data_IF_282908045586
#
_entry.id   IF_282908045586
#
_cell.length_a   1.000
_cell.length_b   1.000
_cell.length_c   1.000
_cell.angle_alpha   90.00
_cell.angle_beta   90.00
_cell.angle_gamma   90.00
#
_symmetry.space_group_name_H-M   'P 1'
#
loop_
_entity.id
_entity.type
_entity.pdbx_description
1 polymer ?
#
# COMPACT_ATOMS: atom_id res chain seq x y z
N UNK A 1 53.80 13.67 24.48
CA UNK A 1 53.22 12.41 23.66
C UNK A 1 51.90 12.43 23.99
N UNK A 2 50.80 13.34 23.77
CA UNK A 2 49.51 13.33 23.36
C UNK A 2 48.51 12.10 22.65
N UNK A 3 47.81 11.54 23.65
CA UNK A 3 47.09 10.11 22.71
C UNK A 3 46.46 10.55 21.13
N UNK A 4 46.85 10.02 20.68
CA UNK A 4 46.14 9.65 19.15
C UNK A 4 44.62 9.40 19.38
N UNK A 5 44.27 10.64 18.84
CA UNK A 5 42.29 10.22 18.70
C UNK A 5 41.88 9.15 17.40
N UNK A 6 41.98 7.80 18.06
CA UNK A 6 41.63 6.74 17.10
C UNK A 6 39.88 7.10 16.74
N UNK A 7 39.70 7.33 15.38
CA UNK A 7 38.29 8.23 14.67
C UNK A 7 38.06 6.37 14.38
N UNK A 8 37.04 6.23 15.34
CA UNK A 8 36.10 4.71 14.87
C UNK A 8 35.33 5.15 13.88
N UNK A 9 36.05 4.01 12.56
CA UNK A 9 35.26 4.27 11.82
C UNK A 9 33.53 3.39 11.92
N UNK A 10 32.52 4.50 11.58
CA UNK A 10 31.42 3.75 11.63
C UNK A 10 31.51 2.62 10.77
N UNK A 11 30.70 1.30 11.83
CA UNK A 11 29.96 0.42 10.75
C UNK A 11 29.48 0.24 9.84
N UNK A 12 29.42 0.26 8.37
CA UNK A 12 28.80 0.28 8.08
C UNK A 12 27.17 -0.17 7.84
N UNK A 13 25.62 0.66 7.52
CA UNK A 13 24.52 0.32 7.97
C UNK A 13 24.08 -1.13 6.92
N UNK A 14 22.65 -2.13 6.71
CA UNK A 14 22.32 -2.49 6.23
C UNK A 14 22.23 -2.38 4.50
N UNK A 15 21.30 -1.32 4.69
CA UNK A 15 21.34 -0.45 3.00
C UNK A 15 22.63 -0.23 2.49
N UNK A 16 23.35 0.30 2.91
CA UNK A 16 25.09 0.36 2.62
C UNK A 16 25.56 -0.59 2.15
N UNK A 17 25.40 -2.52 2.83
CA UNK A 17 26.05 -3.63 2.48
C UNK A 17 24.92 -4.17 1.45
N UNK A 18 23.89 -3.74 1.72
CA UNK A 18 22.98 -4.34 0.51
C UNK A 18 22.68 -3.68 -0.58
N UNK A 19 23.24 -2.61 -0.72
CA UNK A 19 23.17 -1.78 -1.93
C UNK A 19 23.44 -2.04 -3.53
N UNK A 20 22.91 -2.51 -4.12
CA UNK A 20 23.05 -2.66 -5.59
C UNK A 20 23.44 -1.60 -6.85
N UNK A 21 23.79 -1.85 -7.48
CA UNK A 21 24.32 -0.76 -8.62
C UNK A 21 23.80 -0.54 -9.38
N UNK A 22 22.71 0.84 -9.80
CA UNK A 22 22.22 1.10 -10.43
C UNK A 22 20.79 0.79 -10.05
N UNK A 23 20.03 0.03 -8.95
CA UNK A 23 18.77 -0.17 -8.32
C UNK A 23 18.08 -0.18 -9.29
N UNK A 24 16.87 -0.56 -9.59
CA UNK A 24 15.48 -0.29 -10.01
C UNK A 24 14.78 -1.71 -9.57
N UNK A 25 13.16 -0.87 -9.48
CA UNK A 25 12.15 -1.85 -9.63
C UNK A 25 12.08 -2.95 -10.78
N UNK A 26 12.55 -4.44 -10.61
CA UNK A 26 12.33 -4.99 -11.71
C UNK A 26 10.69 -5.58 -12.27
N UNK A 27 10.04 -4.99 -13.63
CA UNK A 27 8.82 -5.30 -13.96
C UNK A 27 8.85 -6.73 -14.35
N UNK A 28 10.01 -7.51 -14.57
CA UNK A 28 9.71 -9.14 -14.81
C UNK A 28 10.87 -9.35 -14.47
N UNK A 29 11.19 -10.95 -15.09
CA UNK A 29 12.17 -11.99 -14.77
C UNK A 29 13.25 -11.89 -15.19
N UNK A 30 13.24 -11.16 -16.73
CA UNK A 30 14.30 -10.58 -17.55
C UNK A 30 14.95 -9.69 -16.62
N UNK A 31 13.98 -8.34 -16.23
CA UNK A 31 14.98 -7.47 -15.63
C UNK A 31 14.98 -7.90 -14.03
N UNK A 32 14.70 -8.56 -13.50
CA UNK A 32 15.37 -8.95 -12.64
C UNK A 32 17.09 -10.28 -12.51
N UNK A 33 16.88 -10.80 -13.37
CA UNK A 33 17.90 -11.62 -13.65
C UNK A 33 19.21 -10.38 -13.66
N UNK A 34 18.85 -9.27 -14.57
CA UNK A 34 19.58 -7.99 -14.85
C UNK A 34 19.75 -7.40 -13.62
N UNK A 35 19.26 -6.97 -12.49
CA UNK A 35 19.09 -6.34 -11.38
C UNK A 35 20.13 -7.16 -10.38
N UNK A 36 19.75 -8.56 -10.34
CA UNK A 36 20.82 -9.49 -9.18
C UNK A 36 22.39 -9.96 -9.79
N UNK A 37 22.74 -9.68 -10.84
CA UNK A 37 23.62 -9.44 -11.70
C UNK A 37 24.65 -8.35 -11.57
N UNK A 38 23.81 -7.06 -11.39
CA UNK A 38 24.77 -5.60 -10.72
C UNK A 38 25.26 -5.77 -9.81
N UNK A 39 25.18 -6.72 -8.17
CA UNK A 39 25.31 -7.05 -7.30
C UNK A 39 26.61 -8.43 -7.14
N UNK A 40 27.27 -8.43 -6.85
CA UNK A 40 28.81 -9.70 -6.89
C UNK A 40 28.17 -10.32 -6.26
N UNK A 41 27.88 -11.82 -6.53
CA UNK A 41 27.16 -13.02 -5.74
C UNK A 41 26.00 -13.30 -5.52
N UNK A 42 25.33 -11.96 -5.74
CA UNK A 42 23.84 -12.15 -5.43
C UNK A 42 22.85 -13.39 -6.14
N UNK A 43 23.34 -12.97 -7.55
CA UNK A 43 22.38 -14.18 -8.76
C UNK A 43 22.14 -15.65 -7.89
N UNK A 44 23.31 -16.25 -6.96
CA UNK A 44 23.21 -17.47 -6.64
C UNK A 44 22.74 -17.35 -5.17
N UNK A 45 21.91 -16.78 -4.50
CA UNK A 45 21.51 -16.15 -3.36
C UNK A 45 19.88 -16.09 -3.39
N UNK A 46 19.52 -16.42 -2.25
CA UNK A 46 17.76 -16.44 -1.86
C UNK A 46 17.77 -15.48 -0.88
N UNK A 47 16.60 -15.28 -0.54
CA UNK A 47 16.47 -14.83 0.91
C UNK A 47 16.77 -15.52 2.20
N UNK A 48 16.93 -16.83 1.81
CA UNK A 48 17.28 -17.85 3.04
C UNK A 48 19.04 -17.61 2.99
N UNK A 49 19.89 -16.88 2.28
CA UNK A 49 21.48 -17.29 2.41
C UNK A 49 22.02 -16.31 1.25
N UNK A 50 21.23 -15.03 1.72
CA UNK A 50 21.94 -13.42 2.16
C UNK A 50 22.52 -13.55 3.42
N UNK A 51 23.37 -12.65 3.87
CA UNK A 51 23.77 -12.36 4.78
C UNK A 51 22.29 -11.61 5.76
N UNK A 52 22.49 -11.84 6.89
CA UNK A 52 21.50 -11.65 8.06
C UNK A 52 21.52 -10.27 8.49
N UNK A 53 22.88 -9.13 8.72
CA UNK A 53 22.57 -7.83 8.66
C UNK A 53 22.21 -7.16 7.21
N UNK A 54 22.19 -7.91 6.54
CA UNK A 54 21.45 -7.38 4.65
C UNK A 54 20.01 -7.19 4.72
N UNK A 55 19.55 -8.17 6.17
CA UNK A 55 18.06 -8.15 5.85
C UNK A 55 17.23 -7.33 7.32
N UNK A 56 15.79 -6.74 7.03
CA UNK A 56 15.67 -5.55 8.00
C UNK A 56 14.54 -6.11 7.84
N UNK A 57 13.12 -4.62 8.84
CA UNK A 57 12.19 -4.52 8.38
C UNK A 57 11.53 -4.62 7.47
N UNK A 58 10.01 -5.10 6.93
CA UNK A 58 9.60 -4.36 5.90
C UNK A 58 9.66 -2.85 5.03
N UNK A 59 9.84 -2.07 6.34
CA UNK A 59 9.49 -0.54 6.28
C UNK A 59 11.10 -0.35 5.77
N UNK A 60 11.96 -0.88 6.17
CA UNK A 60 13.58 -0.13 6.06
C UNK A 60 14.47 -1.21 5.45
N UNK A 61 12.94 -2.13 4.27
CA UNK A 61 13.72 -3.42 3.22
C UNK A 61 14.76 -2.45 2.49
N UNK A 62 16.13 -3.57 2.16
CA UNK A 62 17.24 -3.21 1.68
C UNK A 62 16.89 -3.76 0.10
N UNK A 63 18.03 -3.35 -0.64
CA UNK A 63 17.80 -3.62 -1.84
C UNK A 63 18.02 -5.25 -2.68
N UNK A 64 18.86 -5.70 -2.06
CA UNK A 64 19.49 -7.41 -1.57
C UNK A 64 17.98 -7.85 -1.32
N UNK A 65 17.61 -7.45 -0.01
CA UNK A 65 16.06 -8.21 0.01
C UNK A 65 14.94 -8.13 -0.47
N UNK A 66 15.18 -6.88 -0.78
CA UNK A 66 13.71 -6.84 -1.71
C UNK A 66 13.88 -7.79 -2.96
N UNK A 67 15.44 -7.53 -4.31
CA UNK A 67 15.55 -8.23 -5.09
C UNK A 67 15.32 -10.09 -4.39
N UNK A 68 15.61 -10.59 -3.11
CA UNK A 68 15.97 -11.93 -3.10
C UNK A 68 14.57 -12.61 -2.52
N UNK A 69 13.39 -11.58 -2.38
CA UNK A 69 12.24 -11.89 -2.53
C UNK A 69 11.26 -12.20 -3.51
N UNK A 70 11.93 -12.13 -4.81
CA UNK A 70 11.86 -12.03 -5.79
C UNK A 70 10.21 -11.66 -6.56
N UNK A 71 10.04 -10.29 -6.23
CA UNK A 71 9.04 -9.57 -6.52
C UNK A 71 9.23 -8.75 -8.19
N UNK A 72 8.07 -9.04 -8.36
CA UNK A 72 8.20 -8.15 -10.04
C UNK A 72 7.02 -7.15 -9.97
N UNK A 73 7.41 -5.96 -10.11
CA UNK A 73 6.12 -4.83 -10.51
C UNK A 73 5.95 -3.87 -11.41
N UNK A 74 5.25 -4.60 -12.50
CA UNK A 74 5.11 -4.13 -14.00
C UNK A 74 4.17 -2.65 -13.88
N UNK A 75 4.55 -2.04 -14.80
CA UNK A 75 4.19 -0.46 -14.16
C UNK A 75 2.58 -0.58 -14.51
N UNK A 76 2.32 0.48 -13.60
CA UNK A 76 0.72 0.90 -12.92
C UNK A 76 0.10 1.39 -13.97
N UNK A 77 -0.89 0.59 -13.63
CA UNK A 77 -2.16 0.60 -15.39
C UNK A 77 -3.03 2.00 -14.49
N UNK A 78 -3.76 2.78 -15.79
CA UNK A 78 -4.96 3.66 -15.07
C UNK A 78 -6.21 2.70 -14.84
N UNK A 79 -6.93 3.00 -14.11
CA UNK A 79 -8.03 2.98 -13.43
C UNK A 79 -8.69 2.65 -14.79
N UNK A 80 -9.04 3.50 -15.69
CA UNK A 80 -9.46 3.09 -16.92
C UNK A 80 -9.55 1.74 -18.31
N UNK A 81 -8.09 0.83 -17.29
CA UNK A 81 -8.39 -0.09 -18.48
C UNK A 81 -8.30 -1.68 -17.15
N UNK A 82 -8.89 -1.17 -15.91
CA UNK A 82 -8.68 -2.15 -15.33
C UNK A 82 -9.97 -3.16 -15.43
N UNK A 83 -11.15 -2.45 -16.48
CA UNK A 83 -12.20 -3.36 -16.61
C UNK A 83 -11.89 -4.35 -17.61
N UNK A 84 -11.14 -3.59 -18.44
CA UNK A 84 -10.48 -5.03 -19.65
C UNK A 84 -9.46 -5.79 -18.78
N UNK A 85 -8.91 -5.28 -18.02
CA UNK A 85 -8.18 -6.62 -17.10
C UNK A 85 -8.39 -7.85 -16.10
N UNK A 86 -9.73 -7.12 -15.36
CA UNK A 86 -10.43 -7.41 -14.19
C UNK A 86 -10.71 -8.95 -14.14
N UNK A 87 -10.72 -9.53 -15.15
CA UNK A 87 -11.11 -10.67 -15.71
C UNK A 87 -10.04 -11.54 -15.14
N UNK A 88 -9.06 -11.66 -14.82
CA UNK A 88 -7.36 -11.98 -14.59
C UNK A 88 -7.49 -12.29 -13.16
N UNK A 89 -8.64 -11.50 -12.65
CA UNK A 89 -8.48 -11.20 -10.49
C UNK A 89 -10.35 -11.97 -10.57
N UNK A 90 -10.42 -12.86 -11.23
CA UNK A 90 -11.77 -13.25 -11.28
C UNK A 90 -13.03 -12.29 -11.17
N UNK A 91 -12.78 -11.22 -11.78
CA UNK A 91 -14.34 -10.47 -11.96
C UNK A 91 -15.15 -10.35 -12.57
N UNK A 92 -16.58 -10.92 -13.03
CA UNK A 92 -17.58 -10.99 -13.96
C UNK A 92 -17.75 -9.67 -14.50
N UNK A 93 -18.14 -9.13 -15.86
CA UNK A 93 -19.02 -8.25 -16.34
C UNK A 93 -20.10 -8.30 -15.00
N UNK A 94 -20.54 -8.81 -14.98
CA UNK A 94 -22.35 -9.21 -14.08
C UNK A 94 -21.97 -8.49 -12.82
N UNK A 95 -20.46 -9.15 -12.27
CA UNK A 95 -20.47 -8.66 -10.55
C UNK A 95 -20.33 -7.13 -10.69
N UNK A 96 -19.15 -6.70 -12.11
CA UNK A 96 -18.88 -5.15 -11.72
C UNK A 96 -19.98 -4.48 -11.97
N UNK A 97 -21.10 -4.54 -12.63
CA UNK A 97 -22.33 -4.32 -13.30
C UNK A 97 -23.17 -4.22 -11.77
N UNK A 98 -23.02 -5.40 -11.03
CA UNK A 98 -24.16 -5.34 -10.06
C UNK A 98 -23.51 -4.43 -8.91
N UNK A 99 -22.01 -4.21 -8.82
CA UNK A 99 -21.16 -3.43 -7.79
C UNK A 99 -21.50 -1.91 -8.46
N UNK A 100 -21.49 -1.44 -9.59
CA UNK A 100 -21.72 -0.08 -9.72
C UNK A 100 -23.39 -0.03 -9.55
N UNK A 101 -24.49 -0.58 -9.84
CA UNK A 101 -25.62 -0.53 -9.38
C UNK A 101 -25.72 -0.16 -7.65
N UNK A 102 -25.09 -1.04 -6.63
CA UNK A 102 -25.05 -0.59 -5.70
C UNK A 102 -24.85 0.89 -5.23
N UNK A 103 -23.42 1.03 -5.67
CA UNK A 103 -23.33 2.95 -5.59
C UNK A 103 -24.20 3.31 -6.36
N UNK A 104 -24.81 3.42 -7.53
CA UNK A 104 -25.67 4.17 -8.00
C UNK A 104 -27.09 4.42 -7.06
N UNK A 105 -27.46 3.32 -6.58
CA UNK A 105 -28.26 3.20 -5.95
C UNK A 105 -28.39 4.47 -4.56
N UNK A 106 -27.18 4.43 -3.94
CA UNK A 106 -26.70 4.85 -2.97
C UNK A 106 -26.94 6.64 -3.04
N UNK A 107 -27.88 7.42 -2.62
CA UNK A 107 -28.15 8.84 -2.60
C UNK A 107 -26.76 9.66 -1.97
N UNK A 108 -26.44 8.75 -0.67
CA UNK A 108 -25.26 9.53 0.36
C UNK A 108 -23.83 9.19 -0.94
N UNK A 109 -23.38 7.97 -1.52
CA UNK A 109 -22.64 7.92 -1.89
C UNK A 109 -22.98 9.11 -3.42
N UNK A 110 -23.50 9.33 -4.48
CA UNK A 110 -24.27 10.39 -4.82
C UNK A 110 -23.83 11.52 -4.65
N UNK A 111 -24.48 12.10 -3.34
CA UNK A 111 -24.19 13.42 -2.72
C UNK A 111 -22.06 13.65 -2.32
N UNK A 112 -22.20 11.93 -1.86
CA UNK A 112 -20.48 12.24 -1.69
C UNK A 112 -19.37 12.50 -3.13
N UNK A 113 -19.69 11.95 -3.97
CA UNK A 113 -19.18 12.26 -5.72
C UNK A 113 -19.21 13.61 -5.88
N UNK A 114 -20.65 14.42 -6.05
CA UNK A 114 -21.05 15.48 -6.36
C UNK A 114 -19.76 16.58 -5.39
N UNK A 115 -19.74 16.13 -3.89
CA UNK A 115 -18.62 17.31 -3.39
C UNK A 115 -17.55 16.97 -3.75
N UNK A 116 -17.42 16.19 -4.19
CA UNK A 116 -15.45 15.54 -5.12
C UNK A 116 -15.78 16.59 -6.09
N UNK A 117 -16.68 16.22 -7.00
CA UNK A 117 -16.43 17.42 -8.48
C UNK A 117 -16.63 18.36 -8.65
N UNK A 118 -17.53 19.22 -7.42
CA UNK A 118 -17.65 20.83 -7.04
C UNK A 118 -16.49 21.09 -6.00
N UNK A 119 -15.73 20.21 -5.72
CA UNK A 119 -14.35 21.05 -4.59
C UNK A 119 -15.43 21.66 -3.05
N UNK A 120 -17.14 21.16 -2.79
CA UNK A 120 -17.50 21.66 -1.56
C UNK A 120 -16.69 21.59 -0.77
N UNK A 121 -16.37 22.09 0.42
CA UNK A 121 -15.97 21.80 1.78
C UNK A 121 -17.27 21.70 2.04
N UNK A 122 -16.42 20.38 3.24
CA UNK A 122 -17.88 19.84 3.80
C UNK A 122 -18.06 20.41 5.25
N UNK A 123 -16.88 21.11 5.71
CA UNK A 123 -17.75 22.42 6.71
C UNK A 123 -18.65 23.25 6.25
N UNK A 124 -18.94 24.06 5.18
CA UNK A 124 -19.89 24.56 4.99
C UNK A 124 -21.02 24.07 4.36
N UNK A 125 -21.16 22.64 5.11
CA UNK A 125 -22.79 21.94 4.35
C UNK A 125 -22.81 21.38 5.70
N UNK A 126 -24.10 22.09 5.95
CA UNK A 126 -25.08 21.27 7.49
C UNK A 126 -25.98 20.38 7.37
N UNK A 127 -25.85 19.40 8.34
CA UNK A 127 -26.22 17.99 7.86
C UNK A 127 -27.64 18.17 7.78
N UNK A 128 -28.76 18.86 7.61
CA UNK A 128 -29.90 19.08 7.17
C UNK A 128 -29.59 19.39 5.58
N UNK A 129 -28.77 19.67 5.35
CA UNK A 129 -28.67 19.99 3.85
C UNK A 129 -28.94 18.82 2.78
N UNK A 130 -29.33 19.12 1.55
CA UNK A 130 -29.62 18.23 -0.04
C UNK A 130 -28.02 18.00 -0.21
N UNK A 131 -27.28 18.73 -0.07
CA UNK A 131 -25.80 18.59 -0.38
C UNK A 131 -25.11 17.36 0.47
N UNK A 132 -25.68 17.20 2.15
CA UNK A 132 -24.78 16.42 3.48
C UNK A 132 -24.86 15.01 2.67
N UNK A 133 -23.68 14.76 2.84
CA UNK A 133 -23.30 13.25 1.85
C UNK A 133 -23.43 11.85 2.93
N UNK A 134 -24.29 12.19 4.33
CA UNK A 134 -24.47 11.13 5.13
C UNK A 134 -23.14 10.47 5.66
N UNK A 135 -23.24 9.43 5.96
CA UNK A 135 -22.23 8.36 6.16
C UNK A 135 -20.65 8.59 5.62
N UNK A 136 -20.71 9.82 4.25
CA UNK A 136 -19.40 9.65 3.65
C UNK A 136 -18.62 11.01 4.52
N UNK A 137 -19.60 12.03 5.15
CA UNK A 137 -19.46 13.19 5.74
C UNK A 137 -17.59 13.11 6.49
N UNK A 138 -17.79 12.03 7.16
CA UNK A 138 -16.80 11.97 7.58
C UNK A 138 -15.12 11.66 6.90
N UNK A 139 -15.40 10.80 5.80
CA UNK A 139 -14.64 10.33 4.40
C UNK A 139 -14.17 11.82 4.40
N UNK A 140 -14.82 12.34 3.45
CA UNK A 140 -14.56 13.95 3.17
C UNK A 140 -13.92 15.01 3.98
N UNK A 141 -14.29 15.18 5.15
CA UNK A 141 -13.21 15.86 6.46
C UNK A 141 -12.03 15.25 6.49
N UNK A 142 -11.53 13.75 6.22
CA UNK A 142 -10.59 13.25 6.27
C UNK A 142 -9.73 13.79 5.10
N UNK A 143 -10.27 13.58 3.93
CA UNK A 143 -9.61 13.97 2.73
C UNK A 143 -9.19 15.07 2.38
N UNK A 144 -10.52 16.36 3.29
CA UNK A 144 -10.04 17.40 3.13
C UNK A 144 -8.66 17.80 4.17
N UNK A 145 -8.49 17.55 5.25
CA UNK A 145 -7.06 17.26 6.25
C UNK A 145 -6.21 16.68 5.14
N UNK A 146 -6.61 15.78 4.83
CA UNK A 146 -5.11 15.43 4.13
C UNK A 146 -4.64 16.06 3.05
N UNK A 147 -5.76 17.07 2.08
CA UNK A 147 -5.06 18.31 1.32
C UNK A 147 -4.90 19.32 1.86
N UNK A 148 -4.75 19.34 3.75
CA UNK A 148 -4.20 20.67 4.07
C UNK A 148 -3.64 21.01 4.87
N UNK A 149 -2.11 21.31 4.63
CA UNK A 149 -1.06 21.27 5.62
C UNK A 149 -0.91 22.51 6.07
N UNK A 150 -0.21 22.85 7.34
CA UNK A 150 -0.20 23.99 7.98
C UNK A 150 -1.25 24.80 7.64
N UNK A 151 -2.59 24.11 7.78
CA UNK A 151 -3.70 25.46 7.28
C UNK A 151 -3.93 25.87 6.24
N UNK A 152 -3.13 24.88 5.06
CA UNK A 152 -3.25 25.79 4.14
C UNK A 152 -3.86 24.77 2.82
N UNK A 153 -5.15 25.15 2.26
CA UNK A 153 -5.11 23.72 1.23
C UNK A 153 -3.87 23.81 -0.20
N UNK A 154 -4.39 22.80 -0.74
CA UNK A 154 -3.59 22.55 -2.00
C UNK A 154 -3.78 23.27 -3.03
N UNK A 155 -4.84 23.94 -3.15
CA UNK A 155 -5.79 24.05 -4.42
C UNK A 155 -4.96 25.98 -4.10
N UNK A 156 -4.42 26.29 -2.89
CA UNK A 156 -4.04 27.33 -2.50
C UNK A 156 -2.63 27.15 -3.16
N UNK A 157 -1.77 26.59 -3.12
CA UNK A 157 -0.62 26.05 -3.57
C UNK A 157 -0.06 26.74 -4.61
N UNK A 158 0.69 26.68 -5.16
CA UNK A 158 1.77 27.06 -6.06
C UNK A 158 2.16 25.75 -6.00
N UNK A 159 2.83 24.94 -6.67
CA UNK A 159 4.28 23.84 -6.85
C UNK A 159 3.82 22.44 -6.83
N UNK A 160 4.74 21.73 -5.81
CA UNK A 160 4.54 20.25 -5.95
C UNK A 160 3.71 20.42 -4.53
N UNK A 161 2.98 18.66 -4.25
CA UNK A 161 1.85 19.02 -3.20
C UNK A 161 2.86 18.89 -1.73
N UNK A 162 2.75 19.22 -0.99
CA UNK A 162 3.65 18.53 0.55
C UNK A 162 3.10 17.74 0.79
N UNK A 163 4.17 16.71 1.86
CA UNK A 163 3.51 15.63 2.58
C UNK A 163 2.46 15.71 3.26
N UNK A 164 1.61 15.15 3.46
CA UNK A 164 -0.02 15.22 4.50
C UNK A 164 0.92 15.37 5.74
N UNK A 165 -0.11 16.09 6.83
CA UNK A 165 0.96 16.38 8.26
C UNK A 165 1.34 15.50 8.69
N UNK A 166 0.41 13.98 9.09
CA UNK A 166 1.02 12.99 9.76
C UNK A 166 -0.33 11.78 8.70
N UNK A 167 1.01 10.55 8.57
CA UNK A 167 0.03 9.22 8.31
C UNK A 167 -1.34 8.76 8.51
N UNK A 168 -1.36 9.03 9.71
CA UNK A 168 -2.74 8.84 10.25
C UNK A 168 -3.92 9.61 9.66
N UNK A 169 -3.80 10.49 8.91
CA UNK A 169 -5.07 11.19 8.29
C UNK A 169 -5.38 10.60 7.13
N UNK A 170 -4.37 10.77 6.33
CA UNK A 170 -4.73 9.65 4.88
C UNK A 170 -5.27 8.10 5.48
N UNK A 171 -5.02 7.16 6.49
CA UNK A 171 -4.52 6.34 6.91
C UNK A 171 -6.57 6.03 7.05
N UNK A 172 -6.94 6.74 8.12
CA UNK A 172 -8.06 7.15 8.61
C UNK A 172 -9.13 7.45 7.42
N UNK A 173 -9.03 8.36 6.54
CA UNK A 173 -9.50 8.43 5.18
C UNK A 173 -9.82 7.21 4.29
N UNK A 174 -8.69 6.84 4.33
CA UNK A 174 -8.86 5.22 3.45
C UNK A 174 -9.86 4.45 3.62
N UNK A 175 -9.61 3.86 5.10
CA UNK A 175 -10.13 2.78 5.75
C UNK A 175 -11.65 3.07 5.75
N UNK A 176 -11.83 4.44 6.35
CA UNK A 176 -13.28 4.53 6.40
C UNK A 176 -14.09 4.61 5.15
N UNK A 177 -13.51 5.00 4.37
CA UNK A 177 -13.86 5.46 3.02
C UNK A 177 -14.14 3.68 2.58
N UNK A 178 -13.31 2.77 2.82
CA UNK A 178 -13.43 1.17 2.24
C UNK A 178 -14.77 1.21 2.88
N UNK A 179 -14.87 1.26 4.76
CA UNK A 179 -15.73 0.61 5.67
C UNK A 179 -17.37 0.94 5.18
N UNK A 180 -17.24 2.78 4.99
CA UNK A 180 -18.39 2.69 4.24
C UNK A 180 -19.02 2.29 2.64
N UNK A 181 -18.60 1.83 1.69
CA UNK A 181 -18.41 1.31 0.50
C UNK A 181 -19.02 0.10 0.99
N UNK A 182 -18.21 -0.71 2.20
CA UNK A 182 -18.40 -1.82 2.57
C UNK A 182 -19.87 -2.30 2.99
N UNK A 183 -19.82 -0.93 3.75
CA UNK A 183 -21.46 -0.76 4.13
C UNK A 183 -22.98 -0.95 3.44
N UNK A 184 -22.72 -0.77 2.11
CA UNK A 184 -23.97 -0.35 0.99
C UNK A 184 -24.11 -1.92 0.45
N UNK A 185 -23.41 -3.14 0.90
CA UNK A 185 -23.32 -4.93 0.92
C UNK A 185 -23.53 -5.17 2.33
N UNK A 186 -24.41 -6.45 2.49
CA UNK A 186 -24.21 -7.17 3.56
C UNK A 186 -22.61 -8.14 3.49
N UNK A 187 -21.85 -7.64 3.94
CA UNK A 187 -20.35 -8.86 4.14
C UNK A 187 -20.55 -8.99 5.56
N UNK A 188 -19.92 -10.33 5.60
CA UNK A 188 -18.99 -10.86 6.74
C UNK A 188 -17.43 -10.48 7.25
N UNK A 189 -17.57 -9.36 6.50
CA UNK A 189 -15.70 -8.78 6.49
C UNK A 189 -15.93 -7.09 7.19
N UNK A 190 -14.23 -6.60 7.58
CA UNK A 190 -14.42 -5.99 8.15
C UNK A 190 -13.24 -5.23 7.40
N UNK A 191 -12.98 -3.86 7.18
CA UNK A 191 -11.65 -3.09 7.81
C UNK A 191 -11.17 -2.85 9.08
N UNK A 192 -10.21 -2.68 9.12
CA UNK A 192 -10.09 -2.52 10.31
C UNK A 192 -8.45 -1.79 10.46
N UNK A 193 -8.48 -0.71 11.21
CA UNK A 193 -7.48 0.81 11.99
C UNK A 193 -5.81 -0.16 12.31
N UNK A 194 -6.18 -1.46 12.93
CA UNK A 194 -5.36 -1.91 13.42
C UNK A 194 -4.18 -2.35 12.70
N UNK A 195 -2.95 -2.06 13.16
CA UNK A 195 -1.82 -2.46 12.32
C UNK A 195 -2.00 -4.49 12.35
N UNK A 196 -1.76 -4.89 11.32
CA UNK A 196 -1.38 -6.16 11.17
C UNK A 196 0.02 -6.75 11.34
N UNK A 197 0.16 -7.27 11.99
CA UNK A 197 1.78 -7.80 12.40
C UNK A 197 2.21 -9.31 11.54
N UNK A 198 2.79 -9.24 10.40
CA UNK A 198 3.35 -10.77 10.12
C UNK A 198 4.81 -10.71 10.34
N UNK A 199 5.47 -12.14 10.94
CA UNK A 199 6.93 -12.55 11.01
C UNK A 199 7.03 -13.29 9.65
N UNK A 200 7.66 -13.09 8.92
CA UNK A 200 8.59 -14.06 7.95
C UNK A 200 10.00 -14.16 8.76
N UNK A 201 10.20 -16.16 9.04
CA UNK A 201 11.05 -16.56 9.18
C UNK A 201 12.31 -16.72 8.03
N UNK A 202 13.51 -16.73 7.63
CA UNK A 202 14.08 -16.84 7.09
C UNK A 202 15.58 -17.95 7.45
N UNK A 203 15.89 -18.50 6.99
CA UNK A 203 16.81 -19.43 7.58
C UNK A 203 18.09 -18.47 8.68
N UNK A 204 18.58 -17.39 7.81
CA UNK A 204 19.77 -16.47 8.58
C UNK A 204 18.69 -15.68 9.43
N UNK A 205 17.46 -14.82 8.57
CA UNK A 205 17.10 -14.02 9.23
C UNK A 205 15.68 -13.71 9.63
N UNK A 206 14.84 -12.61 10.38
CA UNK A 206 13.44 -12.53 10.45
C UNK A 206 12.92 -11.44 10.00
N UNK A 207 12.56 -11.24 9.10
CA UNK A 207 11.54 -10.31 8.75
C UNK A 207 9.79 -10.05 9.32
N UNK A 208 10.31 -8.53 9.81
CA UNK A 208 8.62 -8.31 10.45
C UNK A 208 8.27 -6.89 9.59
N UNK A 209 7.20 -7.46 9.10
CA UNK A 209 5.96 -6.07 8.52
C UNK A 209 4.70 -6.48 9.28
N UNK A 210 4.76 -4.86 9.08
CA UNK A 210 3.43 -4.09 9.76
C UNK A 210 2.49 -3.53 8.53
N UNK A 211 1.55 -3.29 8.84
CA UNK A 211 0.64 -2.79 7.82
C UNK A 211 -0.28 -1.83 8.61
N UNK A 212 -0.72 -0.75 8.04
CA UNK A 212 -1.46 0.23 8.63
C UNK A 212 -3.15 -0.02 8.57
N UNK A 213 -3.51 -0.64 7.82
CA UNK A 213 -4.86 -1.90 8.19
C UNK A 213 -5.30 -3.02 7.46
N UNK A 214 -6.18 -3.64 7.42
CA UNK A 214 -6.52 -4.85 6.54
C UNK A 214 -7.95 -4.87 6.78
N UNK A 215 -8.67 -5.98 5.90
CA UNK A 215 -9.58 -6.62 5.12
C UNK A 215 -9.65 -7.89 6.00
N UNK A 216 -10.54 -8.24 7.12
CA UNK A 216 -10.42 -9.27 7.92
C UNK A 216 -11.65 -9.52 8.23
N UNK A 217 -11.72 -11.18 8.37
CA UNK A 217 -13.32 -11.99 8.42
C UNK A 217 -13.99 -11.29 10.07
N UNK A 218 -14.96 -11.15 9.76
CA UNK A 218 -15.29 -11.07 11.24
C UNK A 218 -15.82 -12.16 12.33
N UNK A 219 -15.34 -13.49 11.03
CA UNK A 219 -15.57 -15.20 12.20
C UNK A 219 -14.03 -15.66 12.28
N UNK A 220 -13.35 -15.63 11.41
CA UNK A 220 -12.60 -16.35 11.67
C UNK A 220 -10.93 -15.27 11.58
N UNK A 221 -11.37 -14.13 11.45
CA UNK A 221 -10.09 -13.19 11.82
C UNK A 221 -8.89 -13.06 10.59
N UNK A 222 -9.35 -14.58 9.93
CA UNK A 222 -7.81 -14.37 8.61
C UNK A 222 -8.31 -12.83 7.82
N UNK A 223 -7.26 -12.52 7.27
CA UNK A 223 -7.05 -11.10 6.39
C UNK A 223 -6.74 -11.77 5.36
N UNK A 224 -7.61 -10.50 4.23
CA UNK A 224 -8.43 -10.53 3.04
C UNK A 224 -7.97 -9.92 2.19
N UNK A 225 -7.50 -8.65 3.02
CA UNK A 225 -6.48 -7.58 2.23
C UNK A 225 -5.54 -7.00 2.59
N UNK A 226 -4.48 -6.31 2.60
CA UNK A 226 -3.84 -5.62 3.62
C UNK A 226 -4.02 -4.42 3.06
N UNK A 227 -3.71 -2.94 3.94
CA UNK A 227 -3.70 -1.60 3.73
C UNK A 227 -2.11 -0.91 4.20
N UNK A 228 -1.89 -0.12 3.32
CA UNK A 228 -0.17 0.22 3.87
C UNK A 228 -0.61 2.15 3.28
N UNK A 229 -0.35 2.88 4.21
CA UNK A 229 -0.49 4.48 3.59
C UNK A 229 0.57 5.32 3.69
N UNK A 230 1.16 5.81 2.71
CA UNK A 230 1.64 7.17 3.09
C UNK A 230 1.35 8.41 2.76
N UNK A 231 1.95 9.22 3.62
CA UNK A 231 1.64 11.02 3.77
C UNK A 231 2.71 11.56 3.03
N UNK A 232 2.93 10.81 1.77
CA UNK A 232 3.31 11.78 0.26
C UNK A 232 2.98 11.50 -0.98
N UNK A 233 3.36 11.98 -1.86
CA UNK A 233 2.42 11.26 -3.43
C UNK A 233 3.46 10.34 -3.65
N UNK A 234 3.35 9.32 -4.47
CA UNK A 234 3.63 8.11 -4.61
C UNK A 234 5.14 8.02 -5.45
N UNK A 235 5.01 9.08 -6.65
CA UNK A 235 6.23 9.40 -7.39
C UNK A 235 7.23 10.30 -6.99
N UNK A 236 7.18 10.33 -5.53
CA UNK A 236 8.76 10.98 -4.74
C UNK A 236 9.50 10.27 -4.07
N UNK A 237 8.72 8.61 -3.79
CA UNK A 237 9.96 7.49 -3.61
C UNK A 237 9.16 6.41 -3.81
N UNK A 238 8.33 6.05 -5.24
CA UNK A 238 8.28 5.07 -5.65
C UNK A 238 8.83 3.63 -5.30
N UNK A 239 10.32 3.68 -5.63
CA UNK A 239 11.47 2.42 -5.05
C UNK A 239 11.06 1.85 -3.76
N UNK A 240 10.92 3.14 -3.24
CA UNK A 240 11.18 3.15 -1.61
C UNK A 240 9.66 1.93 -0.98
N UNK A 241 8.60 2.59 -1.71
CA UNK A 241 7.18 2.08 -1.72
C UNK A 241 6.86 0.83 -1.75
N UNK A 242 7.40 0.33 -3.27
CA UNK A 242 7.21 -0.41 -3.36
C UNK A 242 7.89 -2.01 -3.01
N UNK A 243 9.43 -1.25 -2.93
CA UNK A 243 9.92 -2.66 -1.52
C UNK A 243 9.34 -2.76 -0.35
N UNK A 244 8.87 -1.91 0.21
CA UNK A 244 8.01 -1.71 1.04
C UNK A 244 6.59 -2.90 1.11
N UNK A 245 5.87 -2.17 0.11
CA UNK A 245 4.79 -2.93 0.13
C UNK A 245 4.80 -4.55 -0.57
N UNK A 246 6.40 -4.93 -1.03
CA UNK A 246 6.22 -6.20 -1.43
C UNK A 246 6.91 -7.00 -0.45
N UNK A 247 7.17 -6.22 0.67
CA UNK A 247 7.90 -7.39 1.99
C UNK A 247 6.67 -7.34 2.56
N UNK A 248 5.87 -6.22 2.82
CA UNK A 248 4.67 -6.51 3.81
C UNK A 248 3.93 -7.77 3.33
N UNK A 249 3.46 -7.94 1.91
CA UNK A 249 2.67 -8.76 1.27
C UNK A 249 3.64 -10.22 1.06
N UNK A 250 4.98 -10.29 0.83
CA UNK A 250 5.36 -11.40 1.17
C UNK A 250 5.35 -11.90 2.80
N UNK A 251 5.77 -10.85 3.54
CA UNK A 251 5.20 -11.12 4.87
C UNK A 251 4.18 -12.00 4.83
N UNK A 252 2.81 -11.65 5.20
CA UNK A 252 1.79 -11.90 4.66
C UNK A 252 1.23 -13.29 3.84
N UNK A 253 1.91 -13.29 3.02
CA UNK A 253 2.44 -14.84 2.15
C UNK A 253 2.67 -16.24 2.80
N UNK A 254 3.51 -15.87 3.64
CA UNK A 254 4.40 -16.15 4.42
C UNK A 254 3.44 -17.08 5.77
N UNK A 255 2.82 -16.19 5.92
CA UNK A 255 1.83 -16.55 7.52
C UNK A 255 0.48 -16.38 7.00
N UNK A 256 0.10 -16.85 5.75
CA UNK A 256 -1.15 -17.43 5.51
C UNK A 256 -1.68 -18.98 4.37
N UNK A 257 -2.76 -19.27 4.54
CA UNK A 257 -2.71 -20.18 3.79
C UNK A 257 -3.52 -20.16 2.62
N UNK A 258 -3.38 -20.97 1.39
CA UNK A 258 -3.66 -20.27 0.02
C UNK A 258 -5.51 -19.88 0.08
N UNK A 259 -6.15 -20.40 1.01
CA UNK A 259 -7.41 -19.74 0.35
C UNK A 259 -8.07 -18.42 0.94
N UNK A 260 -6.75 -17.70 1.27
CA UNK A 260 -6.67 -16.07 1.44
C UNK A 260 -6.14 -15.46 0.24
N UNK A 261 -6.43 -16.26 -0.76
CA UNK A 261 -6.21 -15.63 -2.04
C UNK A 261 -7.16 -15.52 -3.05
N UNK A 262 -8.52 -14.91 -2.26
CA UNK A 262 -9.68 -14.48 -3.02
C UNK A 262 -9.92 -14.07 -4.69
N UNK A 263 -8.98 -13.25 -5.18
CA UNK A 263 -9.29 -12.56 -6.31
C UNK A 263 -8.48 -13.73 -7.56
N UNK A 264 -8.87 -14.95 -7.65
CA UNK A 264 -8.68 -15.61 -8.59
C UNK A 264 -7.29 -16.33 -8.60
N UNK A 265 -6.58 -16.73 -7.26
CA UNK A 265 -5.52 -16.81 -6.67
C UNK A 265 -4.63 -15.37 -6.41
N UNK A 266 -5.00 -14.42 -6.33
CA UNK A 266 -4.19 -13.24 -6.17
C UNK A 266 -4.53 -12.77 -4.78
N UNK A 267 -3.53 -11.96 -3.96
CA UNK A 267 -3.58 -11.35 -2.83
C UNK A 267 -4.21 -9.80 -2.97
N UNK A 268 -4.77 -9.31 -2.42
CA UNK A 268 -5.38 -7.81 -2.27
C UNK A 268 -4.21 -6.83 -1.56
N UNK A 269 -3.31 -6.33 -1.78
CA UNK A 269 -3.00 -4.67 -1.43
C UNK A 269 -3.90 -3.85 -1.81
N UNK A 270 -4.08 -3.05 -0.79
CA UNK A 270 -4.54 -1.43 -0.83
C UNK A 270 -3.80 -0.33 -0.13
N UNK A 271 -3.43 0.32 -1.81
CA UNK A 271 -2.50 1.55 -0.91
C UNK A 271 -2.83 3.01 -0.88
N UNK A 272 -2.71 3.82 0.00
CA UNK A 272 -3.05 5.17 -0.32
C UNK A 272 -1.69 5.83 -0.04
N UNK A 273 -1.20 6.94 -0.99
CA UNK A 273 -0.38 7.46 -1.16
C UNK A 273 -0.92 9.12 -1.12
N UNK A 274 -0.74 9.87 0.29
CA UNK A 274 -1.50 10.96 0.17
C UNK A 274 -2.79 10.87 -0.25
N UNK A 275 -3.33 11.20 -1.34
CA UNK A 275 -4.71 11.16 -2.01
C UNK A 275 -4.96 10.71 -2.89
N UNK A 276 -4.06 9.46 -3.29
CA UNK A 276 -4.01 8.80 -4.73
C UNK A 276 -4.12 7.00 -4.03
N UNK A 277 -4.82 6.52 -4.28
CA UNK A 277 -5.69 5.16 -3.71
C UNK A 277 -4.96 4.13 -5.31
N UNK A 278 -4.03 3.32 -4.72
CA UNK A 278 -3.40 1.83 -5.50
C UNK A 278 -4.30 1.00 -4.94
N UNK A 279 -4.19 0.39 -6.05
CA UNK A 279 -4.89 -1.41 -5.84
C UNK A 279 -4.02 -2.60 -6.38
N UNK A 280 -3.44 -3.41 -5.94
CA UNK A 280 -2.52 -4.04 -5.94
C UNK A 280 -3.40 -5.41 -5.86
N UNK A 281 -3.03 -6.07 -7.16
CA UNK A 281 -3.20 -7.63 -7.26
C UNK A 281 -2.45 -8.42 -7.16
N UNK A 282 -1.62 -9.69 -6.43
CA UNK A 282 -0.52 -10.07 -6.08
C UNK A 282 -0.69 -11.45 -6.29
N UNK A 283 -0.19 -12.01 -7.49
CA UNK A 283 -0.21 -13.37 -7.80
C UNK A 283 0.67 -13.82 -7.18
N UNK A 284 0.20 -15.87 -6.70
CA UNK A 284 1.32 -16.45 -5.68
C UNK A 284 0.97 -17.45 -6.35
N UNK A 285 2.50 -18.32 -6.48
CA UNK A 285 2.75 -19.36 -7.15
C UNK A 285 3.52 -20.36 -6.38
N UNK A 286 2.81 -21.20 -5.69
CA UNK A 286 3.18 -22.05 -4.98
C UNK A 286 4.81 -23.09 -5.15
#
# INVERSE_FOLDING_TARGET
MAPSQTQAQKQPTAAQLAQIDDFYIPADEEDWNDLVSRKTGLRWKTIHTIPADWVTSASEATEAQYAMIRSYSPPMSRATSFKEKSHRFGFTNQALDAAADVLAASAEWSRYLRLLDTQDSIDDIWETSDKWPGSFSTVRRLQEQTMTVCGVRDDEQMGQLPDAEDEATPNAAAIILLQNISHLTYSKLEWILNRVHFVSQFNQAKVNAFTDGALRSKRTMDIFAIVEVKKRVFWIKTETILMQEACEVAGWLMSCHGQMAHFNGHFLLISQDRHELFITFVPFEE
#
